data_IF_971765552252
#
_entry.id   IF_971765552252
#
_cell.length_a   1.000
_cell.length_b   1.000
_cell.length_c   1.000
_cell.angle_alpha   90.00
_cell.angle_beta   90.00
_cell.angle_gamma   90.00
#
_symmetry.space_group_name_H-M   'P 1'
#
loop_
_entity.id
_entity.type
_entity.pdbx_description
1 polymer ?
#
# COMPACT_ATOMS: atom_id res chain seq x y z
N UNK A 1 5.54 17.86 -10.72
CA UNK A 1 6.91 17.69 -9.40
C UNK A 1 5.53 17.06 -8.61
N UNK A 2 6.17 15.56 -7.89
CA UNK A 2 5.33 14.89 -7.17
C UNK A 2 5.08 15.32 -5.34
N UNK A 3 4.32 15.91 -4.81
CA UNK A 3 4.18 15.88 -3.86
C UNK A 3 3.58 15.34 -2.17
N UNK A 4 2.54 13.94 -2.80
CA UNK A 4 2.20 13.44 -2.33
C UNK A 4 2.26 12.07 -2.59
N UNK A 5 3.39 11.06 -2.36
CA UNK A 5 3.87 9.71 -2.63
C UNK A 5 3.64 8.98 -1.34
N UNK A 6 2.46 7.86 -2.11
CA UNK A 6 2.24 6.81 -0.88
C UNK A 6 2.74 5.44 -1.65
N UNK A 7 3.26 4.38 -0.63
CA UNK A 7 3.78 2.97 -0.84
C UNK A 7 2.52 2.44 -0.05
N UNK A 8 1.77 1.58 -1.06
CA UNK A 8 0.82 0.29 -0.04
C UNK A 8 1.61 -0.75 -0.04
N UNK A 9 1.52 -1.35 1.01
CA UNK A 9 2.25 -2.60 1.41
C UNK A 9 1.22 -4.31 1.78
N UNK A 10 1.29 -4.43 0.61
CA UNK A 10 0.83 -6.03 -0.23
C UNK A 10 1.05 -7.24 1.23
N UNK A 11 0.00 -8.42 0.72
CA UNK A 11 0.52 -9.58 1.15
C UNK A 11 1.56 -10.68 0.54
N UNK A 12 2.00 -10.27 -0.42
CA UNK A 12 3.21 -10.94 -0.74
C UNK A 12 4.35 -10.66 -0.17
N UNK A 13 4.50 -9.29 0.27
CA UNK A 13 5.84 -8.72 1.28
C UNK A 13 6.42 -9.95 2.39
N UNK A 14 5.19 -10.72 2.77
CA UNK A 14 5.06 -11.73 3.69
C UNK A 14 6.05 -12.60 3.43
N UNK A 15 5.85 -13.46 2.02
CA UNK A 15 5.87 -14.84 0.88
C UNK A 15 7.64 -14.67 0.59
N UNK A 16 7.56 -13.21 0.41
CA UNK A 16 9.05 -12.94 -0.01
C UNK A 16 10.42 -12.36 1.39
N UNK A 17 9.88 -12.32 2.14
CA UNK A 17 10.05 -11.56 3.64
C UNK A 17 11.15 -10.80 3.26
N UNK A 18 9.87 -9.18 2.43
CA UNK A 18 10.63 -8.06 1.60
C UNK A 18 10.07 -6.98 2.87
N UNK A 19 9.70 -7.79 4.29
CA UNK A 19 9.20 -6.17 5.00
C UNK A 19 10.39 -5.19 5.12
N UNK A 20 10.97 -5.75 5.61
CA UNK A 20 12.65 -4.57 5.77
C UNK A 20 13.39 -3.67 3.94
N UNK A 21 12.99 -4.58 3.21
CA UNK A 21 12.99 -4.01 2.10
C UNK A 21 11.71 -2.74 1.95
N UNK A 22 10.36 -3.13 1.91
CA UNK A 22 9.23 -2.40 1.95
C UNK A 22 9.33 -0.86 3.00
N UNK A 23 10.04 -1.13 3.96
CA UNK A 23 10.23 -0.08 5.25
C UNK A 23 11.08 0.74 4.54
N UNK A 24 12.68 0.23 3.96
CA UNK A 24 13.37 0.75 3.22
C UNK A 24 13.04 2.13 2.46
N UNK A 25 11.81 1.25 1.29
CA UNK A 25 11.18 2.13 0.32
C UNK A 25 10.29 3.67 0.77
N UNK A 26 9.78 2.96 2.16
CA UNK A 26 9.19 3.99 3.01
C UNK A 26 9.84 5.43 3.77
N UNK A 27 10.72 4.73 3.85
CA UNK A 27 11.93 5.58 4.52
C UNK A 27 12.39 6.53 3.59
N UNK A 28 13.05 5.63 2.23
CA UNK A 28 14.10 6.90 0.95
C UNK A 28 12.82 7.50 0.65
N UNK A 29 11.41 7.45 0.75
CA UNK A 29 10.77 8.25 -0.21
C UNK A 29 10.26 9.42 1.07
N UNK A 30 10.47 8.74 2.06
CA UNK A 30 9.85 10.05 3.30
C UNK A 30 8.66 9.85 3.28
N UNK A 31 7.59 8.86 2.80
CA UNK A 31 5.80 8.74 2.50
C UNK A 31 5.05 8.72 3.31
N UNK A 32 3.91 8.54 3.10
CA UNK A 32 2.85 8.19 3.66
C UNK A 32 2.67 6.44 3.33
N UNK A 33 2.68 5.58 4.28
CA UNK A 33 2.22 4.23 4.22
C UNK A 33 1.01 3.72 4.47
N UNK A 34 0.75 2.64 3.46
CA UNK A 34 -0.98 2.09 4.22
C UNK A 34 -0.63 0.59 3.84
N UNK A 35 -1.20 -0.34 4.48
CA UNK A 35 -0.81 -1.88 4.11
C UNK A 35 -2.41 -2.73 3.44
N UNK A 36 -2.59 -3.18 2.56
CA UNK A 36 -3.80 -3.98 2.39
C UNK A 36 -3.98 -4.77 3.54
N UNK A 37 -5.70 -5.24 3.65
CA UNK A 37 -6.30 -5.73 4.36
C UNK A 37 -5.61 -7.26 5.01
N UNK A 38 -5.03 -8.17 3.58
CA UNK A 38 -4.34 -9.40 4.13
C UNK A 38 -2.91 -8.75 4.34
N UNK A 39 -2.55 -7.83 3.92
CA UNK A 39 -0.75 -7.41 4.17
C UNK A 39 -1.20 -6.76 5.80
N UNK A 40 -1.90 -6.59 6.80
CA UNK A 40 -2.24 -6.04 8.17
C UNK A 40 -1.17 -6.81 8.90
N UNK A 41 -0.29 -5.90 9.35
CA UNK A 41 1.53 -6.58 10.26
C UNK A 41 2.16 -6.36 9.81
N UNK A 42 2.48 -6.31 8.29
CA UNK A 42 3.75 -6.13 7.72
C UNK A 42 4.52 -4.89 7.03
N UNK A 43 4.18 -3.56 8.27
CA UNK A 43 4.54 -2.59 8.13
C UNK A 43 4.51 -2.29 9.72
N UNK A 44 5.59 -1.55 10.49
CA UNK A 44 5.38 -1.44 11.58
C UNK A 44 4.41 0.17 11.61
N UNK A 45 3.18 -0.07 12.81
CA UNK A 45 1.64 0.15 12.66
C UNK A 45 2.35 1.43 14.11
N UNK A 46 3.35 1.19 14.30
CA UNK A 46 3.77 2.61 15.52
C UNK A 46 4.77 4.01 14.30
N UNK A 47 4.90 3.72 13.33
CA UNK A 47 6.09 3.71 12.34
C UNK A 47 5.20 5.53 12.23
N UNK A 48 6.04 6.85 11.86
CA UNK A 48 5.06 7.91 12.21
C UNK A 48 4.51 7.81 10.35
N UNK A 49 5.25 7.34 9.89
CA UNK A 49 4.70 7.40 8.48
C UNK A 49 3.11 6.37 8.13
N UNK A 50 3.16 5.20 9.12
CA UNK A 50 2.12 4.20 9.00
C UNK A 50 0.21 5.03 8.95
N UNK A 51 -0.35 5.49 7.82
CA UNK A 51 -1.43 5.42 7.42
C UNK A 51 -3.00 4.73 7.78
N UNK A 52 -2.57 3.44 7.61
CA UNK A 52 -3.25 2.40 8.32
C UNK A 52 -3.91 1.32 7.46
N UNK A 53 -4.64 0.61 7.29
CA UNK A 53 -5.34 -0.90 6.72
C UNK A 53 -6.08 0.00 5.14
N UNK A 54 -6.26 -0.10 4.08
CA UNK A 54 -6.57 0.31 3.29
C UNK A 54 -7.31 -0.99 2.66
N UNK A 55 -8.38 -1.04 2.35
CA UNK A 55 -9.49 -2.14 1.98
C UNK A 55 -10.61 -1.20 1.25
N UNK A 56 -10.05 -0.52 -0.07
CA UNK A 56 -11.13 0.34 -0.73
C UNK A 56 -11.54 1.38 0.34
N UNK A 57 -13.06 1.24 -0.04
CA UNK A 57 -13.75 2.51 0.63
C UNK A 57 -14.15 1.95 2.50
N UNK A 58 -13.53 0.76 3.07
CA UNK A 58 -14.16 0.77 4.21
C UNK A 58 -12.58 0.66 5.07
N UNK A 59 -11.46 1.01 4.58
CA UNK A 59 -9.90 1.29 5.48
C UNK A 59 -9.68 1.98 6.68
N UNK A 60 -9.11 1.42 7.27
CA UNK A 60 -9.48 1.86 8.71
C UNK A 60 -7.74 2.95 9.54
N UNK A 61 -7.47 3.49 9.59
CA UNK A 61 -8.54 4.52 10.02
C UNK A 61 -9.18 5.07 8.85
N UNK A 62 -9.99 5.73 8.69
CA UNK A 62 -11.24 6.31 7.88
C UNK A 62 -9.86 7.43 6.73
N UNK A 63 -9.17 7.85 7.35
CA UNK A 63 -7.98 8.86 7.02
C UNK A 63 -7.42 8.28 5.58
N UNK A 64 -6.66 6.53 6.13
CA UNK A 64 -6.07 5.88 4.89
C UNK A 64 -7.04 5.99 3.87
N UNK A 65 -8.11 6.30 3.34
CA UNK A 65 -8.86 6.69 2.11
C UNK A 65 -8.32 7.86 1.42
N UNK A 66 -8.36 8.75 2.22
CA UNK A 66 -8.12 10.15 1.80
C UNK A 66 -6.31 10.60 1.25
N UNK A 67 -5.19 9.52 1.99
CA UNK A 67 -4.29 8.93 1.91
C UNK A 67 -4.11 8.62 0.27
N UNK A 68 -4.61 7.29 0.19
CA UNK A 68 -4.89 6.65 -1.25
C UNK A 68 -5.10 7.24 -2.08
N UNK A 69 -6.97 8.23 -1.57
CA UNK A 69 -7.50 8.55 -3.07
C UNK A 69 -7.05 10.11 -3.64
N UNK A 70 -6.02 10.79 -2.57
CA UNK A 70 -5.46 12.30 -3.09
C UNK A 70 -4.03 11.86 -3.24
N UNK A 71 -3.22 10.73 -3.62
CA UNK A 71 -1.99 10.71 -3.93
C UNK A 71 -1.66 11.45 -5.04
N UNK A 72 -0.79 11.33 -5.45
CA UNK A 72 -0.36 12.13 -6.96
C UNK A 72 0.89 11.09 -7.42
N UNK A 73 1.20 10.34 -6.52
CA UNK A 73 1.99 8.77 -7.28
C UNK A 73 2.16 7.66 -6.06
N UNK A 74 2.11 6.27 -6.42
CA UNK A 74 1.60 5.54 -5.21
C UNK A 74 2.38 4.42 -6.08
N UNK A 75 3.38 3.42 -5.37
CA UNK A 75 4.41 1.99 -5.71
C UNK A 75 2.70 1.51 -4.59
N UNK A 76 2.59 0.42 -5.22
CA UNK A 76 1.78 -0.72 -4.52
C UNK A 76 3.12 -1.88 -4.58
N UNK A 77 3.56 -2.66 -3.56
CA UNK A 77 4.59 -3.63 -3.16
C UNK A 77 3.96 -4.41 -2.86
N UNK A 78 3.99 -6.20 -3.93
CA UNK A 78 3.05 -7.09 -3.29
C UNK A 78 1.98 -7.58 -3.04
N UNK A 79 1.19 -6.59 -3.49
CA UNK A 79 -0.41 -6.38 -3.06
C UNK A 79 -1.28 -7.35 -4.31
N UNK A 80 -2.08 -8.20 -3.53
CA UNK A 80 -2.86 -8.97 -4.52
C UNK A 80 -4.59 -8.29 -4.28
N UNK A 81 -5.20 -7.87 -5.59
CA UNK A 81 -6.44 -7.10 -5.99
C UNK A 81 -7.06 -8.27 -5.96
N UNK A 82 -7.54 -8.86 -4.93
CA UNK A 82 -8.64 -9.60 -4.89
C UNK A 82 -10.59 -8.77 -4.71
N UNK A 83 -11.27 -9.33 -5.30
CA UNK A 83 -12.23 -8.54 -4.54
C UNK A 83 -12.44 -8.42 -2.92
N UNK A 84 -12.19 -9.24 -2.27
CA UNK A 84 -12.11 -9.01 -0.80
C UNK A 84 -10.99 -7.81 -0.46
N UNK A 85 -10.02 -7.66 -0.88
CA UNK A 85 -8.97 -6.54 -0.47
C UNK A 85 -9.21 -5.38 -1.03
N UNK A 86 -10.07 -5.85 -2.07
CA UNK A 86 -10.37 -3.84 -2.92
C UNK A 86 -12.04 -3.83 -2.65
N UNK A 87 -13.01 -4.50 -1.91
CA UNK A 87 -14.02 -4.15 -1.71
C UNK A 87 -15.14 -3.91 -2.67
N UNK A 88 -14.96 -5.41 -3.37
CA UNK A 88 -15.62 -5.18 -4.98
C UNK A 88 -14.82 -4.37 -5.99
N UNK A 89 -13.29 -4.76 -6.31
CA UNK A 89 -12.67 -3.80 -7.07
C UNK A 89 -13.48 -2.43 -6.87
N UNK A 90 -13.19 -1.67 -5.91
CA UNK A 90 -13.96 -0.22 -5.51
C UNK A 90 -12.67 0.15 -4.74
N UNK A 91 -11.65 0.55 -5.35
CA UNK A 91 -10.79 1.26 -4.85
C UNK A 91 -10.26 2.78 -5.37
N UNK A 92 -10.44 3.41 -4.63
CA UNK A 92 -9.88 5.21 -4.98
C UNK A 92 -8.43 5.35 -5.32
N UNK A 93 -7.37 4.30 -5.91
CA UNK A 93 -6.17 4.12 -6.47
C UNK A 93 -6.11 5.00 -8.06
N UNK A 94 -5.57 5.65 -8.23
CA UNK A 94 -5.38 6.19 -9.43
C UNK A 94 -4.23 5.35 -10.43
N UNK A 95 -4.58 4.55 -11.24
CA UNK A 95 -3.38 3.52 -11.52
C UNK A 95 -3.04 4.26 -12.65
N UNK A 96 -3.37 5.64 -13.55
CA UNK A 96 -2.46 6.32 -13.85
C UNK A 96 -1.32 6.51 -13.59
N UNK A 97 -0.73 6.79 -12.11
CA UNK A 97 0.05 7.32 -11.34
C UNK A 97 1.11 5.97 -10.06
N UNK A 98 0.59 4.51 -10.93
CA UNK A 98 0.58 4.27 -9.94
C UNK A 98 1.81 2.71 -10.20
N UNK A 99 2.92 2.61 -9.61
CA UNK A 99 3.67 2.03 -9.93
C UNK A 99 3.43 0.49 -9.03
N UNK A 100 3.35 -0.94 -9.86
CA UNK A 100 2.89 -2.04 -8.94
C UNK A 100 4.46 -2.77 -9.22
N UNK A 101 4.73 -3.11 -8.00
CA UNK A 101 5.87 -4.05 -7.62
C UNK A 101 5.29 -5.59 -7.18
N UNK A 102 5.07 -5.97 -8.31
CA UNK A 102 4.89 -7.90 -7.76
C UNK A 102 6.03 -7.96 -7.69
N UNK A 103 6.18 -9.55 -6.54
CA UNK A 103 6.54 -9.81 -5.91
C UNK A 103 7.20 -11.24 -6.39
N UNK A 104 5.85 -11.50 -7.31
CA UNK A 104 5.82 -13.07 -8.16
C UNK A 104 6.67 -13.18 -9.27
N UNK A 105 6.86 -13.91 -9.23
CA UNK A 105 7.64 -14.87 -10.39
C UNK A 105 6.46 -15.85 -11.05
N UNK A 106 6.07 -15.42 -12.49
CA UNK A 106 5.17 -16.46 -12.51
C UNK A 106 6.25 -17.23 -13.34
N UNK A 107 5.77 -18.74 -12.79
CA UNK A 107 6.03 -19.77 -13.65
C UNK A 107 5.56 -20.01 -14.54
#
# INVERSE_FOLDING_TARGET
MIKNPVVIVGSQVRTEKAEKAAKCVVEAFGCRTVVTSDGKGLFPEDHPAFAGVYMGQVGIPMECREVVGTCDACIVIGAVFSDYSTTGFKMDLKWQNTVQVNLFLLF
#
